data_IF_780994964477
#
_entry.id   IF_780994964477
#
_cell.length_a   1.000
_cell.length_b   1.000
_cell.length_c   1.000
_cell.angle_alpha   90.00
_cell.angle_beta   90.00
_cell.angle_gamma   90.00
#
_symmetry.space_group_name_H-M   'P 1'
#
loop_
_entity.id
_entity.type
_entity.pdbx_description
1 polymer ?
#
# COMPACT_ATOMS: atom_id res chain seq x y z
N UNK A 1 -13.88 -1.61 -20.14
CA UNK A 1 -14.48 -1.35 -18.97
C UNK A 1 -14.18 -1.69 -17.65
N UNK A 2 -13.33 -0.90 -16.88
CA UNK A 2 -13.03 -1.56 -15.65
C UNK A 2 -14.02 -2.41 -14.45
N UNK A 3 -13.94 -2.87 -13.62
CA UNK A 3 -14.79 -3.01 -12.41
C UNK A 3 -15.59 -1.97 -12.15
N UNK A 4 -16.66 -2.12 -11.95
CA UNK A 4 -17.51 -0.81 -11.33
C UNK A 4 -17.61 -0.89 -9.93
N UNK A 5 -16.91 0.07 -8.88
CA UNK A 5 -17.14 -0.07 -7.55
C UNK A 5 -18.34 -0.22 -7.08
N UNK A 6 -18.46 -1.01 -5.97
CA UNK A 6 -19.91 -1.50 -5.51
C UNK A 6 -19.92 0.17 -4.39
N UNK A 7 -20.95 1.19 -4.99
CA UNK A 7 -21.03 1.61 -4.09
C UNK A 7 -22.96 1.34 -3.44
N UNK A 8 -22.78 1.90 -1.84
CA UNK A 8 -23.63 1.31 -1.31
C UNK A 8 -24.93 2.81 -1.74
N UNK A 9 -26.14 2.23 -2.36
CA UNK A 9 -27.12 3.01 -2.62
C UNK A 9 -27.79 3.92 -1.49
N UNK A 10 -27.92 5.23 -1.55
CA UNK A 10 -28.14 6.02 -0.11
C UNK A 10 -29.77 5.51 0.06
N UNK A 11 -30.26 5.80 0.95
CA UNK A 11 -31.21 5.66 1.70
C UNK A 11 -32.05 6.46 1.22
N UNK A 12 -33.23 6.35 1.08
CA UNK A 12 -34.55 7.00 0.81
C UNK A 12 -34.78 7.79 2.20
N UNK A 13 -35.16 9.27 1.05
CA UNK A 13 -35.15 10.19 2.09
C UNK A 13 -36.71 10.82 3.17
N UNK A 14 -37.83 9.73 2.27
CA UNK A 14 -39.08 9.90 2.53
C UNK A 14 -39.57 8.07 2.15
N UNK A 15 -39.57 7.74 3.34
CA UNK A 15 -40.58 6.20 3.37
C UNK A 15 -42.09 6.76 3.40
N UNK A 16 -42.50 6.19 2.90
CA UNK A 16 -44.52 6.96 2.75
C UNK A 16 -44.77 5.64 3.53
N UNK A 17 -44.57 4.62 4.20
CA UNK A 17 -44.96 3.57 4.41
C UNK A 17 -45.00 3.40 6.34
N UNK A 18 -44.85 4.21 6.59
CA UNK A 18 -44.37 4.18 8.38
C UNK A 18 -45.19 4.10 8.67
N UNK A 19 -46.11 2.80 9.57
CA UNK A 19 -47.24 2.53 10.57
C UNK A 19 -47.19 3.34 11.89
N UNK A 20 -48.08 3.69 12.55
CA UNK A 20 -47.79 4.35 13.89
C UNK A 20 -46.66 3.86 14.60
N UNK A 21 -46.09 4.59 15.20
CA UNK A 21 -44.91 4.15 16.47
C UNK A 21 -45.70 2.90 18.02
N UNK A 22 -47.06 2.68 17.78
CA UNK A 22 -47.81 2.14 18.88
C UNK A 22 -48.17 0.45 18.54
N UNK A 23 -48.36 1.17 16.76
CA UNK A 23 -49.14 0.06 16.19
C UNK A 23 -47.88 -1.23 16.10
N UNK A 24 -48.73 -2.86 16.02
CA UNK A 24 -48.26 -3.86 16.49
C UNK A 24 -47.30 -4.30 15.30
N UNK A 25 -46.50 -5.73 15.32
CA UNK A 25 -45.77 -5.82 13.69
C UNK A 25 -47.28 -6.18 13.21
N UNK A 26 -46.77 -5.93 11.58
CA UNK A 26 -47.22 -6.83 10.65
C UNK A 26 -46.48 -8.02 9.99
N UNK A 27 -47.08 -8.51 9.26
CA UNK A 27 -46.44 -9.93 8.51
C UNK A 27 -45.64 -9.23 7.44
N UNK A 28 -45.08 -8.33 6.95
CA UNK A 28 -44.14 -7.54 6.41
C UNK A 28 -43.38 -7.17 6.89
N UNK A 29 -43.19 -6.90 8.00
CA UNK A 29 -42.11 -6.25 8.62
C UNK A 29 -40.89 -6.88 8.91
N UNK A 30 -40.92 -8.10 9.30
CA UNK A 30 -39.62 -9.08 8.85
C UNK A 30 -39.13 -8.79 7.62
N UNK A 31 -39.67 -8.41 6.67
CA UNK A 31 -38.72 -8.50 5.24
C UNK A 31 -38.34 -7.18 5.21
N UNK A 32 -39.17 -5.88 5.57
CA UNK A 32 -38.23 -4.76 6.17
C UNK A 32 -37.45 -4.58 6.82
N UNK A 33 -37.10 -5.04 7.77
CA UNK A 33 -35.99 -5.52 8.70
C UNK A 33 -34.60 -6.36 8.03
N UNK A 34 -35.08 -7.39 7.53
CA UNK A 34 -34.29 -8.43 6.91
C UNK A 34 -33.77 -7.59 5.32
N UNK A 35 -33.76 -6.81 4.72
CA UNK A 35 -33.72 -5.59 3.84
C UNK A 35 -32.86 -4.75 4.63
N UNK A 36 -33.40 -3.90 5.45
CA UNK A 36 -32.55 -2.82 5.66
C UNK A 36 -31.28 -3.19 6.94
N UNK A 37 -31.10 -4.33 7.30
CA UNK A 37 -30.37 -4.89 7.86
C UNK A 37 -29.53 -5.20 6.97
N UNK A 38 -29.21 -5.97 5.75
CA UNK A 38 -28.93 -6.27 4.40
C UNK A 38 -28.20 -4.87 4.02
N UNK A 39 -29.05 -3.98 3.33
CA UNK A 39 -28.44 -2.86 3.05
C UNK A 39 -27.44 -2.01 4.06
N UNK A 40 -27.70 -2.17 5.29
CA UNK A 40 -26.86 -1.60 6.25
C UNK A 40 -25.26 -2.25 6.66
N UNK A 41 -25.33 -3.49 6.30
CA UNK A 41 -23.94 -4.17 6.56
C UNK A 41 -23.69 -4.28 5.23
N UNK A 42 -24.26 -4.22 4.00
CA UNK A 42 -23.56 -3.83 2.59
C UNK A 42 -23.09 -2.81 2.75
N UNK A 43 -23.28 -1.37 3.59
CA UNK A 43 -23.28 -0.20 3.39
C UNK A 43 -21.43 0.12 4.54
N UNK A 44 -22.04 -0.70 5.16
CA UNK A 44 -20.49 -0.64 6.53
C UNK A 44 -19.56 -1.20 6.14
N UNK A 45 -19.82 -2.51 5.31
CA UNK A 45 -18.81 -3.21 4.50
C UNK A 45 -17.82 -2.62 3.69
N UNK A 46 -18.84 -2.29 2.56
CA UNK A 46 -17.78 -1.01 1.96
C UNK A 46 -16.89 0.32 2.63
N UNK A 47 -17.64 0.77 3.76
CA UNK A 47 -16.90 1.75 4.59
C UNK A 47 -15.86 1.17 4.34
N UNK A 48 -15.48 0.03 5.10
CA UNK A 48 -14.34 -0.59 5.67
C UNK A 48 -13.49 -1.10 5.22
N UNK A 49 -13.89 -1.30 4.00
CA UNK A 49 -13.24 -2.21 2.49
C UNK A 49 -12.63 -0.49 2.20
N UNK A 50 -13.60 0.06 1.75
CA UNK A 50 -12.93 1.82 1.42
C UNK A 50 -11.76 2.37 2.52
N UNK A 51 -12.05 2.28 3.51
CA UNK A 51 -11.17 2.85 4.66
C UNK A 51 -9.68 2.31 4.72
N UNK A 52 -9.52 0.68 4.58
CA UNK A 52 -8.53 0.04 4.88
C UNK A 52 -7.44 0.08 3.61
N UNK A 53 -8.22 0.23 1.96
CA UNK A 53 -8.09 0.29 0.59
C UNK A 53 -6.92 1.77 1.04
N UNK A 54 -7.71 2.71 1.53
CA UNK A 54 -7.17 4.25 1.66
C UNK A 54 -5.39 3.91 2.49
N UNK A 55 -5.83 3.45 3.43
CA UNK A 55 -4.62 3.22 4.81
C UNK A 55 -3.84 2.73 4.18
N UNK A 56 -3.57 1.61 3.35
CA UNK A 56 -3.06 0.88 2.37
C UNK A 56 -2.55 1.75 1.56
N UNK A 57 -2.61 1.81 0.86
CA UNK A 57 -2.36 2.81 -0.34
C UNK A 57 -1.59 4.18 0.08
N UNK A 58 -2.29 4.67 1.33
CA UNK A 58 -0.93 5.81 1.94
C UNK A 58 0.22 5.03 2.48
N UNK A 59 0.01 4.38 3.19
CA UNK A 59 1.30 3.86 3.63
C UNK A 59 2.48 3.00 2.54
N UNK A 60 1.54 2.70 1.55
CA UNK A 60 3.16 2.13 0.55
C UNK A 60 3.34 3.53 -0.06
N UNK A 61 2.95 4.34 -0.79
CA UNK A 61 2.77 5.89 -1.17
C UNK A 61 3.93 6.17 -0.44
N UNK A 62 3.81 5.99 1.25
CA UNK A 62 4.74 7.01 1.72
C UNK A 62 6.48 5.89 1.83
N UNK A 63 5.97 4.91 2.04
CA UNK A 63 7.38 4.14 1.62
C UNK A 63 7.80 3.84 0.89
N UNK A 64 7.11 4.37 -1.03
CA UNK A 64 7.87 4.50 -2.02
C UNK A 64 8.30 5.93 -2.32
N UNK A 65 8.06 6.89 -1.36
CA UNK A 65 8.44 8.33 -1.55
C UNK A 65 10.14 8.15 -0.82
N UNK A 66 9.42 7.38 0.44
CA UNK A 66 10.98 7.25 1.40
C UNK A 66 12.30 6.77 0.60
N UNK A 67 11.99 5.90 -0.07
CA UNK A 67 12.57 4.81 -0.78
C UNK A 67 13.44 5.59 -1.66
N UNK A 68 12.40 6.22 -2.58
CA UNK A 68 13.17 7.39 -3.48
C UNK A 68 13.92 8.23 -3.33
N UNK A 69 13.59 9.26 -2.04
CA UNK A 69 14.18 9.89 -1.31
C UNK A 69 15.18 9.60 -0.74
N UNK A 70 15.81 8.21 -0.75
CA UNK A 70 16.91 7.41 -0.11
C UNK A 70 18.15 7.50 -1.28
N UNK A 71 17.36 6.92 -2.30
CA UNK A 71 18.17 6.34 -3.69
C UNK A 71 18.43 7.71 -4.18
N UNK A 72 18.12 8.71 -4.01
CA UNK A 72 17.79 10.15 -5.18
C UNK A 72 18.93 11.10 -4.46
N UNK A 73 19.52 10.66 -2.91
CA UNK A 73 20.58 11.28 -2.26
C UNK A 73 21.35 10.44 -2.40
N UNK A 74 21.73 9.08 -2.42
CA UNK A 74 22.53 7.97 -2.62
C UNK A 74 23.02 9.21 -3.92
N UNK A 75 22.39 8.86 -4.99
CA UNK A 75 22.28 9.15 -6.57
C UNK A 75 23.10 10.60 -6.50
N UNK A 76 22.13 11.68 -6.16
CA UNK A 76 22.89 12.89 -5.62
C UNK A 76 24.47 13.05 -5.23
N UNK A 77 24.67 12.49 -3.92
CA UNK A 77 25.86 12.21 -3.50
C UNK A 77 27.19 11.83 -4.61
N UNK A 78 26.45 10.73 -4.97
CA UNK A 78 27.86 9.81 -6.04
C UNK A 78 27.86 11.24 -7.37
N UNK A 79 26.59 11.87 -7.92
CA UNK A 79 26.82 12.37 -8.99
C UNK A 79 27.87 13.84 -8.86
N UNK A 80 27.93 14.07 -7.71
CA UNK A 80 28.53 15.67 -7.26
C UNK A 80 29.65 15.18 -6.95
N UNK A 81 30.34 13.86 -6.42
CA UNK A 81 31.70 13.58 -6.11
C UNK A 81 32.18 13.30 -7.50
N UNK A 82 31.13 12.75 -8.55
CA UNK A 82 31.97 12.32 -10.13
C UNK A 82 32.17 13.82 -10.48
N UNK A 83 31.04 14.34 -10.95
CA UNK A 83 31.65 16.22 -11.19
C UNK A 83 32.35 16.65 -10.92
N UNK A 84 32.68 17.18 -9.45
CA UNK A 84 33.96 17.42 -8.49
C UNK A 84 35.46 16.99 -9.00
N UNK A 85 35.03 15.89 -9.34
CA UNK A 85 36.62 14.76 -9.72
C UNK A 85 36.34 14.69 -11.20
N UNK A 86 35.18 14.99 -12.15
CA UNK A 86 35.41 15.68 -13.85
C UNK A 86 36.41 17.02 -13.88
N UNK A 87 35.86 17.75 -13.39
CA UNK A 87 36.39 19.37 -13.08
C UNK A 87 37.36 19.55 -12.45
N UNK A 88 37.22 18.45 -11.85
CA UNK A 88 39.58 18.65 -11.35
C UNK A 88 40.52 18.16 -12.45
N UNK A 89 39.98 17.23 -12.88
CA UNK A 89 40.67 16.61 -14.42
C UNK A 89 40.71 17.50 -15.73
N UNK A 90 39.77 18.14 -15.85
CA UNK A 90 39.53 19.29 -16.52
C UNK A 90 40.66 20.76 -16.37
N UNK A 91 40.42 21.05 -15.40
CA UNK A 91 41.14 21.89 -14.33
C UNK A 91 43.18 21.49 -14.69
N UNK A 92 43.09 20.16 -14.36
CA UNK A 92 44.47 19.85 -14.90
C UNK A 92 45.09 19.46 -15.92
N UNK A 93 44.01 19.50 -16.87
CA UNK A 93 44.31 18.99 -18.52
C UNK A 93 44.35 20.53 -18.92
N UNK A 94 43.49 21.47 -18.74
CA UNK A 94 43.77 23.14 -18.90
C UNK A 94 44.89 23.98 -18.44
N UNK A 95 46.11 23.02 -18.20
CA UNK A 95 47.09 23.35 -17.58
C UNK A 95 47.55 24.93 -16.45
N UNK A 96 45.99 24.45 -15.74
CA UNK A 96 46.88 25.23 -14.37
C UNK A 96 47.71 24.24 -13.23
N UNK A 97 48.67 24.85 -13.00
CA UNK A 97 49.79 24.62 -12.11
C UNK A 97 49.47 25.67 -11.24
N UNK A 98 48.89 25.38 -9.93
CA UNK A 98 48.90 26.10 -8.52
C UNK A 98 47.80 26.26 -7.30
N UNK A 99 48.21 26.18 -6.06
CA UNK A 99 47.23 26.10 -5.32
C UNK A 99 46.20 24.68 -4.57
N UNK A 100 46.84 24.12 -3.84
CA UNK A 100 46.30 23.39 -2.47
C UNK A 100 45.83 24.53 -1.51
N UNK A 101 44.41 24.66 -1.33
CA UNK A 101 43.87 25.05 0.00
C UNK A 101 42.76 25.04 0.06
N UNK A 102 42.26 24.30 0.81
CA UNK A 102 40.44 25.10 1.45
C UNK A 102 39.94 23.78 2.01
N UNK A 103 39.83 23.20 2.83
CA UNK A 103 38.67 22.80 3.72
C UNK A 103 38.07 21.68 3.58
N UNK A 104 38.75 20.50 5.01
CA UNK A 104 38.15 19.44 5.67
C UNK A 104 37.36 19.43 6.35
N UNK A 105 36.19 18.97 6.07
CA UNK A 105 34.71 18.72 6.81
C UNK A 105 33.75 18.16 6.35
N UNK A 106 32.82 17.01 7.58
CA UNK A 106 33.68 16.05 8.28
C UNK A 106 33.72 14.75 7.32
N UNK A 107 34.75 13.69 8.03
CA UNK A 107 35.12 12.60 7.46
C UNK A 107 33.50 12.07 8.80
N UNK A 108 32.82 11.34 7.63
CA UNK A 108 31.62 10.19 8.29
C UNK A 108 32.14 8.84 8.27
N UNK A 109 32.71 8.24 9.24
CA UNK A 109 33.12 6.77 9.19
C UNK A 109 32.26 6.12 8.12
N UNK A 110 32.80 5.60 7.04
CA UNK A 110 32.09 4.64 5.52
C UNK A 110 33.14 3.54 6.51
N UNK A 111 31.83 2.27 6.68
CA UNK A 111 31.47 1.14 7.35
C UNK A 111 32.53 0.28 5.93
N UNK A 112 33.25 -0.37 5.89
CA UNK A 112 33.86 -1.12 4.87
C UNK A 112 32.74 -1.82 4.20
N UNK A 113 32.25 -1.35 3.06
CA UNK A 113 31.86 -2.28 2.40
C UNK A 113 32.88 -2.78 1.05
N UNK A 114 32.68 -4.35 1.54
CA UNK A 114 33.87 -4.71 0.09
C UNK A 114 33.28 -4.57 -1.32
N UNK A 115 34.29 -3.98 -1.91
CA UNK A 115 34.12 -4.14 -3.35
C UNK A 115 33.59 -5.56 -3.98
N UNK A 116 32.16 -6.08 -3.83
CA UNK A 116 31.91 -7.32 -4.90
C UNK A 116 31.46 -6.47 -5.99
N UNK A 117 33.02 -7.18 -7.56
CA UNK A 117 32.73 -6.50 -8.73
C UNK A 117 31.65 -7.44 -9.18
N UNK A 118 30.58 -6.52 -9.12
CA UNK A 118 29.30 -7.23 -9.95
C UNK A 118 29.61 -7.23 -11.50
N UNK A 119 30.33 -8.29 -11.90
CA UNK A 119 30.34 -8.65 -13.21
C UNK A 119 28.84 -9.14 -13.92
N UNK A 120 28.16 -8.93 -15.38
CA UNK A 120 27.28 -9.30 -15.24
C UNK A 120 26.42 -10.79 -15.52
N UNK A 121 25.79 -11.22 -14.37
CA UNK A 121 25.04 -12.34 -13.92
C UNK A 121 24.28 -12.91 -15.55
N UNK A 122 25.05 -14.42 -15.87
CA UNK A 122 24.53 -14.84 -17.04
C UNK A 122 23.45 -15.62 -16.40
N UNK A 123 22.04 -15.03 -16.70
CA UNK A 123 21.01 -15.97 -16.78
C UNK A 123 21.10 -17.06 -17.27
N UNK A 124 21.55 -18.00 -16.27
CA UNK A 124 21.05 -19.09 -17.40
C UNK A 124 19.64 -19.82 -17.15
N UNK A 125 18.74 -19.75 -18.24
CA UNK A 125 17.66 -20.15 -18.15
C UNK A 125 17.56 -22.34 -18.14
N UNK A 126 17.19 -22.53 -17.05
CA UNK A 126 17.05 -23.76 -17.20
C UNK A 126 15.41 -24.15 -18.03
N UNK A 127 15.59 -24.95 -19.23
CA UNK A 127 14.12 -25.58 -19.46
C UNK A 127 14.43 -26.71 -18.92
N UNK A 128 12.98 -27.15 -18.33
CA UNK A 128 12.29 -28.31 -18.33
C UNK A 128 11.06 -28.29 -18.08
N UNK A 129 10.00 -29.00 -18.56
CA UNK A 129 8.93 -28.80 -18.60
C UNK A 129 8.62 -30.27 -17.12
N UNK A 130 7.60 -30.05 -16.92
CA UNK A 130 6.86 -31.15 -16.68
C UNK A 130 5.41 -31.01 -15.97
N UNK A 131 3.96 -30.94 -16.79
CA UNK A 131 2.79 -31.30 -16.21
C UNK A 131 2.67 -31.80 -15.01
N UNK A 132 1.92 -31.24 -14.18
CA UNK A 132 1.20 -31.97 -12.81
C UNK A 132 -0.10 -31.31 -12.55
N UNK A 133 -1.29 -31.69 -13.15
CA UNK A 133 -2.70 -31.16 -12.52
C UNK A 133 -2.30 -31.11 -10.97
N UNK A 134 -3.14 -30.13 -10.45
CA UNK A 134 -3.26 -30.42 -8.92
C UNK A 134 -4.75 -30.72 -8.72
N UNK A 135 -5.78 -31.19 -8.37
CA UNK A 135 -7.15 -31.10 -8.17
C UNK A 135 -7.24 -30.52 -6.87
N UNK A 136 -8.01 -29.36 -6.76
CA UNK A 136 -8.61 -28.39 -5.59
C UNK A 136 -9.79 -29.27 -5.11
N UNK A 137 -9.37 -29.71 -3.84
CA UNK A 137 -10.19 -30.90 -3.02
C UNK A 137 -10.96 -29.35 -2.28
N UNK A 138 -12.07 -29.41 -2.09
CA UNK A 138 -13.02 -28.68 -1.46
C UNK A 138 -13.02 -29.11 0.57
N UNK A 139 -13.10 -28.74 1.34
CA UNK A 139 -13.34 -28.83 2.91
C UNK A 139 -13.80 -27.66 3.20
N UNK A 140 -14.96 -27.27 3.33
CA UNK A 140 -16.11 -26.52 3.68
C UNK A 140 -15.92 -26.09 5.25
N UNK A 141 -15.77 -24.83 5.20
CA UNK A 141 -15.38 -23.75 6.37
C UNK A 141 -16.72 -23.90 7.26
N UNK A 142 -17.11 -24.03 8.68
CA UNK A 142 -17.96 -24.00 9.88
C UNK A 142 -18.28 -22.40 9.61
N UNK A 143 -19.55 -22.34 9.65
CA UNK A 143 -20.34 -21.10 10.34
C UNK A 143 -19.58 -20.82 11.88
N UNK A 144 -19.01 -19.22 11.97
CA UNK A 144 -18.70 -18.68 12.61
C UNK A 144 -20.16 -18.06 13.32
N UNK A 145 -20.21 -18.45 14.61
CA UNK A 145 -21.23 -17.60 15.10
C UNK A 145 -20.73 -15.92 15.54
N UNK A 146 -22.07 -14.83 14.82
CA UNK A 146 -21.47 -13.54 14.78
C UNK A 146 -21.87 -13.11 16.30
N UNK A 147 -20.26 -12.84 17.05
CA UNK A 147 -20.66 -12.68 18.82
C UNK A 147 -21.01 -10.86 18.67
N UNK A 148 -22.28 -11.06 18.89
CA UNK A 148 -22.87 -9.43 18.75
C UNK A 148 -22.05 -8.26 19.99
N UNK A 149 -22.00 -7.17 18.87
CA UNK A 149 -21.31 -5.61 19.29
C UNK A 149 -21.86 -5.42 20.69
N UNK A 150 -21.08 -6.07 21.97
CA UNK A 150 -21.78 -5.66 23.60
C UNK A 150 -21.15 -4.33 23.68
N UNK A 151 -22.47 -3.05 24.15
CA UNK A 151 -21.24 -2.20 24.02
C UNK A 151 -21.82 -1.80 25.79
N UNK A 152 -20.74 -1.98 26.55
CA UNK A 152 -20.91 -1.97 28.20
C UNK A 152 -21.07 -0.03 27.94
N UNK A 153 -22.19 0.64 28.34
CA UNK A 153 -21.86 1.54 29.15
C UNK A 153 -21.70 1.88 30.86
N UNK A 154 -20.83 2.44 30.85
CA UNK A 154 -19.70 2.41 32.39
C UNK A 154 -20.74 3.94 32.84
N UNK A 155 -21.02 3.67 33.35
CA UNK A 155 -21.50 5.31 34.66
C UNK A 155 -20.49 4.91 35.86
#
# INVERSE_FOLDING_TARGET
>A
MGPKTRTALAPPEIVANVQGSSAGAGSGEFHVYKASRRREYERLRLMDEETKQEEAEKEFQEKKEQMQKADDEKLSKNRAKREKAKMRAAKKKAGGKDSMDVDEGPKQPEKNGVKKKLGPAKVALPSNGDGKEVEINGEGEAAAEEVGITIHDDD
#
